data_IF_801991945006
#
_entry.id   IF_801991945006
#
_cell.length_a   1.000
_cell.length_b   1.000
_cell.length_c   1.000
_cell.angle_alpha   90.00
_cell.angle_beta   90.00
_cell.angle_gamma   90.00
#
_symmetry.space_group_name_H-M   'P 1'
#
loop_
_entity.id
_entity.type
_entity.pdbx_description
1 polymer ?
#
# COMPACT_ATOMS: atom_id res chain seq x y z
N UNK A 1 -11.27 -18.20 -13.42
CA UNK A 1 -10.42 -17.44 -13.00
C UNK A 1 -8.96 -17.22 -13.65
N UNK A 2 -8.77 -16.15 -13.84
CA UNK A 2 -7.84 -15.17 -14.39
C UNK A 2 -6.29 -15.66 -14.09
N UNK A 3 -5.52 -16.30 -14.64
CA UNK A 3 -4.17 -17.07 -14.53
C UNK A 3 -3.42 -15.55 -13.64
N UNK A 4 -2.67 -16.00 -12.97
CA UNK A 4 -1.44 -14.33 -12.64
C UNK A 4 -0.36 -13.88 -13.44
N UNK A 5 -0.28 -15.05 -14.46
CA UNK A 5 0.53 -14.53 -15.61
C UNK A 5 0.17 -13.89 -16.37
N UNK A 6 -0.84 -13.92 -16.93
CA UNK A 6 -2.14 -12.65 -17.48
C UNK A 6 -2.14 -11.62 -17.28
N UNK A 7 -2.26 -11.33 -15.95
CA UNK A 7 -2.90 -10.47 -14.72
C UNK A 7 -1.15 -9.63 -15.28
N UNK A 8 -0.03 -10.16 -14.60
CA UNK A 8 0.82 -9.13 -14.67
C UNK A 8 1.66 -9.19 -16.75
N UNK A 9 1.11 -9.58 -17.29
CA UNK A 9 1.34 -9.18 -18.90
C UNK A 9 0.33 -8.69 -19.60
N UNK A 10 -1.43 -8.26 -18.96
CA UNK A 10 -1.80 -7.77 -19.26
C UNK A 10 -1.99 -6.08 -18.74
N UNK A 11 -1.54 -6.02 -17.58
CA UNK A 11 -1.55 -4.62 -16.67
C UNK A 11 -1.19 -3.67 -17.87
N UNK A 12 -1.89 -2.30 -17.89
CA UNK A 12 -1.57 -1.18 -18.89
C UNK A 12 -1.65 -0.11 -17.84
N UNK A 13 -0.37 1.26 -17.61
CA UNK A 13 -1.59 2.23 -17.42
C UNK A 13 -1.94 2.88 -17.64
N UNK A 14 -2.88 3.08 -17.46
CA UNK A 14 -4.44 3.91 -17.55
C UNK A 14 -4.07 5.43 -18.23
N UNK A 15 -4.08 5.98 -18.76
CA UNK A 15 -4.32 7.75 -19.52
C UNK A 15 -5.68 8.13 -18.69
N UNK A 16 -6.76 7.35 -19.01
CA UNK A 16 -8.11 8.22 -19.40
C UNK A 16 -8.96 7.71 -18.17
N UNK A 17 -9.75 7.88 -17.31
CA UNK A 17 -10.66 7.20 -15.98
C UNK A 17 -12.00 7.90 -17.21
N UNK A 18 -12.97 7.19 -16.46
CA UNK A 18 -14.50 7.76 -16.50
C UNK A 18 -14.62 8.30 -15.40
N UNK A 19 -15.30 10.28 -15.72
CA UNK A 19 -15.51 10.81 -14.35
C UNK A 19 -16.48 10.61 -13.71
N UNK A 20 -17.61 9.73 -14.52
CA UNK A 20 -18.63 9.65 -13.90
C UNK A 20 -18.91 8.42 -12.51
N UNK A 21 -17.81 7.47 -12.60
CA UNK A 21 -17.70 6.02 -12.02
C UNK A 21 -17.51 7.09 -10.92
N UNK A 22 -17.90 5.88 -9.60
CA UNK A 22 -17.99 6.32 -7.91
C UNK A 22 -17.41 5.41 -7.46
N UNK A 23 -16.63 5.28 -6.33
CA UNK A 23 -16.49 4.12 -5.73
C UNK A 23 -16.84 4.17 -4.53
N UNK A 24 -17.53 3.07 -3.73
CA UNK A 24 -17.71 3.36 -2.24
C UNK A 24 -16.98 3.35 -1.31
N UNK A 25 -17.02 3.91 -0.01
CA UNK A 25 -16.06 3.35 1.19
C UNK A 25 -15.49 1.60 1.01
N UNK A 26 -16.53 1.08 1.19
CA UNK A 26 -16.31 -0.50 1.04
C UNK A 26 -15.48 -1.07 0.03
N UNK A 27 -16.00 -0.49 -1.24
CA UNK A 27 -15.18 -0.97 -2.39
C UNK A 27 -13.45 -0.52 -2.40
N UNK A 28 -13.18 0.88 -1.68
CA UNK A 28 -11.90 1.24 -1.50
C UNK A 28 -11.31 0.46 -0.55
N UNK A 29 -12.03 0.21 0.80
CA UNK A 29 -11.46 -0.61 2.14
C UNK A 29 -10.82 -1.71 1.35
N UNK A 30 -11.59 -2.61 0.57
CA UNK A 30 -11.22 -3.33 -0.33
C UNK A 30 -10.24 -3.64 -1.08
N UNK A 31 -10.00 -2.68 -1.60
CA UNK A 31 -8.50 -2.74 -2.79
C UNK A 31 -7.45 -1.80 -1.46
N UNK A 32 -7.77 -1.26 -0.54
CA UNK A 32 -6.86 -1.54 0.65
C UNK A 32 -6.13 -2.58 1.41
N UNK A 33 -7.15 -3.19 1.70
CA UNK A 33 -6.76 -4.65 2.03
C UNK A 33 -6.34 -5.46 1.13
N UNK A 34 -6.36 -6.00 0.25
CA UNK A 34 -5.19 -6.49 -0.80
C UNK A 34 -3.40 -5.78 -0.29
N UNK A 35 -3.84 -4.55 -0.31
CA UNK A 35 -2.09 -4.10 -0.34
C UNK A 35 -1.65 -4.16 1.37
N UNK A 36 -2.36 -5.17 2.14
CA UNK A 36 -2.07 -5.31 3.25
C UNK A 36 -1.44 -6.89 3.07
N UNK A 37 -2.13 -7.01 2.38
CA UNK A 37 -1.15 -8.90 2.28
C UNK A 37 0.27 -8.60 1.51
N UNK A 38 0.48 -7.25 0.93
CA UNK A 38 2.20 -6.87 1.11
C UNK A 38 3.67 -7.60 1.87
N UNK A 39 4.46 -8.12 1.55
CA UNK A 39 5.35 -8.19 2.49
C UNK A 39 6.42 -7.25 2.62
N UNK A 40 6.59 -7.23 3.75
CA UNK A 40 7.84 -5.92 4.58
C UNK A 40 8.52 -6.42 5.08
N UNK A 41 9.80 -5.87 5.09
CA UNK A 41 11.00 -6.34 6.61
C UNK A 41 10.27 -6.48 7.55
N UNK A 42 10.75 -7.42 8.35
CA UNK A 42 10.18 -7.56 9.53
C UNK A 42 8.45 -7.98 9.62
N UNK A 43 8.10 -7.97 8.20
CA UNK A 43 6.75 -7.74 8.41
C UNK A 43 5.87 -5.92 9.24
N UNK A 44 6.88 -5.15 9.30
CA UNK A 44 6.70 -3.84 9.86
C UNK A 44 5.69 -3.02 9.26
N UNK A 45 5.14 -3.39 8.35
CA UNK A 45 3.81 -2.79 7.17
C UNK A 45 3.95 -1.62 7.15
N UNK A 46 5.33 -0.37 7.30
CA UNK A 46 5.59 0.95 7.13
C UNK A 46 5.52 1.52 6.53
N UNK A 47 3.81 1.66 6.02
CA UNK A 47 3.15 2.86 5.04
C UNK A 47 2.01 2.93 5.65
N UNK A 48 1.45 4.05 4.83
CA UNK A 48 0.17 4.39 5.12
C UNK A 48 -0.25 4.92 3.50
N UNK A 49 -1.98 4.60 3.59
CA UNK A 49 -2.49 4.91 2.23
C UNK A 49 -3.53 6.59 2.76
N UNK A 50 -3.65 7.70 1.90
CA UNK A 50 -4.80 8.29 2.22
C UNK A 50 -5.78 8.16 0.45
N UNK A 51 -6.43 7.79 0.91
CA UNK A 51 -7.70 7.75 -0.11
C UNK A 51 -8.48 9.03 -0.26
N UNK A 52 -8.34 9.56 -1.57
CA UNK A 52 -8.95 10.99 -1.95
C UNK A 52 -9.94 10.69 -2.79
N UNK A 53 -11.13 10.98 -2.30
CA UNK A 53 -12.28 11.08 -3.35
C UNK A 53 -12.81 11.90 -3.56
N UNK A 54 -13.09 13.32 -2.49
CA UNK A 54 -13.50 14.36 -2.79
C UNK A 54 -13.36 15.16 -4.11
N UNK A 55 -14.31 15.51 -4.63
CA UNK A 55 -13.94 16.11 -5.88
C UNK A 55 -12.86 17.76 -5.46
N UNK A 56 -12.90 18.50 -3.91
CA UNK A 56 -12.33 19.57 -4.08
C UNK A 56 -10.71 18.72 -3.71
N UNK A 57 -10.62 17.66 -3.33
CA UNK A 57 -9.09 17.10 -2.92
C UNK A 57 -8.71 16.84 -4.02
N UNK A 58 -9.11 16.57 -4.93
CA UNK A 58 -8.64 15.77 -6.16
C UNK A 58 -8.50 16.83 -6.85
N UNK A 59 -9.11 17.91 -6.85
CA UNK A 59 -8.61 19.58 -7.74
C UNK A 59 -7.28 19.73 -6.88
N UNK A 60 -7.00 19.78 -5.26
CA UNK A 60 -6.05 20.53 -4.72
C UNK A 60 -4.88 19.43 -5.05
N UNK A 61 -5.23 17.74 -5.19
CA UNK A 61 -4.21 17.17 -5.22
C UNK A 61 -3.36 17.42 -6.95
N UNK A 62 -4.65 17.42 -8.00
CA UNK A 62 -4.44 17.98 -8.96
C UNK A 62 -3.18 19.27 -9.60
N UNK A 63 -3.49 20.05 -8.93
CA UNK A 63 -2.76 21.27 -8.80
C UNK A 63 -1.18 21.11 -8.32
N UNK A 64 -0.79 20.23 -7.37
CA UNK A 64 0.46 20.00 -7.17
C UNK A 64 0.93 18.56 -8.06
N UNK A 65 -0.01 18.03 -8.96
CA UNK A 65 0.18 17.11 -9.61
C UNK A 65 0.65 17.44 -11.50
N UNK A 66 1.13 17.63 -11.60
CA UNK A 66 1.20 18.69 -12.55
C UNK A 66 0.21 18.86 -13.61
N UNK A 67 -0.54 19.00 -13.03
CA UNK A 67 -2.26 19.50 -13.59
C UNK A 67 -2.72 18.12 -14.47
N UNK A 68 -2.42 17.38 -14.26
CA UNK A 68 -2.92 15.90 -14.71
C UNK A 68 -4.55 16.08 -14.74
N UNK A 69 -5.13 15.87 -15.68
CA UNK A 69 -6.58 15.79 -15.68
C UNK A 69 -7.31 14.61 -15.24
N UNK A 70 -6.40 13.32 -15.35
CA UNK A 70 -6.50 12.12 -14.78
C UNK A 70 -6.62 11.72 -13.23
N UNK A 71 -6.48 12.97 -12.32
CA UNK A 71 -6.23 13.23 -10.83
C UNK A 71 -7.72 13.42 -10.34
N UNK A 72 -8.36 14.16 -11.34
CA UNK A 72 -9.04 14.54 -11.09
C UNK A 72 -10.57 13.93 -11.34
N UNK A 73 -10.15 13.14 -12.83
CA UNK A 73 -11.05 12.22 -13.41
C UNK A 73 -11.56 10.82 -12.89
N UNK A 74 -10.23 10.16 -11.47
CA UNK A 74 -10.73 9.07 -11.02
C UNK A 74 -11.40 8.91 -10.29
N UNK A 75 -11.80 8.04 -10.15
CA UNK A 75 -12.51 7.52 -8.88
C UNK A 75 -12.42 8.26 -7.35
N UNK A 76 -11.07 7.37 -7.05
CA UNK A 76 -9.96 7.91 -6.05
C UNK A 76 -8.81 8.23 -6.44
N UNK A 77 -8.38 8.93 -5.90
CA UNK A 77 -6.60 8.90 -5.84
C UNK A 77 -5.97 8.27 -4.43
N UNK A 78 -5.17 7.52 -4.67
CA UNK A 78 -4.26 6.67 -3.58
C UNK A 78 -2.51 7.57 -3.32
N UNK A 79 -2.95 8.25 -2.22
CA UNK A 79 -1.95 8.63 -1.80
C UNK A 79 -0.58 7.81 -1.03
N UNK A 80 0.20 6.87 -1.22
CA UNK A 80 1.35 5.98 -0.37
C UNK A 80 2.19 7.20 0.05
N UNK A 81 2.24 6.58 1.72
CA UNK A 81 3.43 7.27 2.67
C UNK A 81 4.16 6.12 2.85
N UNK A 82 5.31 6.05 3.07
CA UNK A 82 6.38 5.65 3.45
C UNK A 82 6.86 6.06 4.75
N UNK A 83 6.72 4.94 6.14
CA UNK A 83 6.77 5.54 7.26
C UNK A 83 8.62 4.95 7.69
N UNK A 84 9.46 6.05 8.06
CA UNK A 84 10.86 5.62 7.97
C UNK A 84 11.16 4.93 9.37
N UNK A 85 10.16 5.19 10.28
CA UNK A 85 10.43 5.00 12.29
C UNK A 85 9.33 4.09 12.06
N UNK A 86 9.22 2.95 11.04
CA UNK A 86 8.19 1.79 11.38
C UNK A 86 8.72 0.74 12.07
N UNK A 87 9.92 0.74 12.69
CA UNK A 87 10.65 -0.92 12.82
C UNK A 87 10.21 -0.48 14.41
N UNK A 88 9.59 0.55 14.89
CA UNK A 88 9.56 1.28 16.36
C UNK A 88 8.04 0.75 17.15
N UNK A 89 7.18 0.08 16.04
CA UNK A 89 5.98 -0.35 16.07
C UNK A 89 5.66 -2.22 16.15
N UNK A 90 7.24 -2.80 15.88
CA UNK A 90 7.24 -3.81 15.25
C UNK A 90 6.74 -4.76 16.43
N UNK A 91 6.83 -4.33 17.84
CA UNK A 91 6.88 -5.22 19.14
C UNK A 91 4.97 -5.16 19.26
N UNK A 92 4.15 -3.78 18.50
CA UNK A 92 2.89 -3.92 18.77
C UNK A 92 2.05 -4.90 17.53
N UNK A 93 3.06 -4.90 16.39
CA UNK A 93 2.37 -5.42 15.32
C UNK A 93 2.70 -6.94 15.45
N UNK A 94 3.68 -7.70 16.17
CA UNK A 94 4.11 -9.14 16.42
C UNK A 94 3.48 -9.56 17.64
N UNK A 95 3.01 -9.07 18.22
CA UNK A 95 2.84 -8.87 19.79
C UNK A 95 1.24 -10.34 19.56
N UNK A 96 0.53 -10.16 18.81
CA UNK A 96 -0.65 -11.73 18.05
C UNK A 96 0.13 -12.41 17.75
N UNK A 97 0.87 -12.54 17.36
CA UNK A 97 1.94 -13.68 16.98
C UNK A 97 2.28 -14.39 18.18
N UNK A 98 2.66 -13.79 19.15
CA UNK A 98 2.89 -14.45 20.30
C UNK A 98 2.38 -14.72 21.33
N UNK A 99 0.47 -13.78 21.47
CA UNK A 99 -0.39 -14.49 22.19
C UNK A 99 -0.80 -15.56 21.56
N UNK A 100 -0.86 -15.72 20.19
CA UNK A 100 -1.73 -16.92 19.71
C UNK A 100 -0.45 -18.12 19.72
N UNK A 101 0.89 -18.14 20.41
CA UNK A 101 1.50 -19.31 20.26
C UNK A 101 1.95 -19.30 19.42
N UNK A 102 1.83 -18.44 18.39
CA UNK A 102 2.85 -19.02 16.94
C UNK A 102 3.93 -18.39 16.51
N UNK A 103 4.62 -17.91 18.16
CA UNK A 103 6.44 -17.55 18.16
C UNK A 103 6.36 -17.43 19.79
N UNK A 104 7.00 -17.79 19.90
CA UNK A 104 7.94 -17.68 21.56
C UNK A 104 8.25 -16.73 21.91
N UNK A 105 8.26 -16.09 23.39
CA UNK A 105 9.36 -14.94 23.65
C UNK A 105 10.31 -14.55 23.14
N UNK A 106 11.34 -15.90 23.07
CA UNK A 106 12.53 -15.45 22.28
C UNK A 106 12.68 -14.92 20.67
N UNK A 107 11.94 -15.80 20.20
CA UNK A 107 11.79 -14.83 18.44
C UNK A 107 10.92 -14.01 18.66
N UNK A 108 9.86 -13.08 19.75
CA UNK A 108 9.41 -12.26 20.28
C UNK A 108 10.96 -11.08 19.88
N UNK A 109 11.19 -11.54 20.86
CA UNK A 109 12.42 -9.95 21.35
C UNK A 109 13.73 -10.26 20.77
N UNK A 110 13.92 -11.50 19.92
CA UNK A 110 15.25 -11.29 18.85
C UNK A 110 14.21 -10.83 17.31
N UNK A 111 13.44 -10.62 17.29
CA UNK A 111 13.05 -9.70 15.77
C UNK A 111 12.98 -8.36 16.54
N UNK A 112 12.50 -8.29 17.54
CA UNK A 112 12.34 -6.47 17.72
C UNK A 112 13.85 -6.22 17.93
N UNK A 113 14.76 -6.88 18.50
CA UNK A 113 16.16 -6.42 19.03
C UNK A 113 16.99 -5.84 17.80
N UNK A 114 16.54 -7.38 16.74
CA UNK A 114 17.42 -6.90 15.38
C UNK A 114 16.90 -6.39 14.68
N UNK A 115 15.92 -5.79 14.53
CA UNK A 115 15.17 -4.96 14.04
C UNK A 115 15.69 -3.23 14.38
N UNK A 116 15.53 -2.80 15.98
CA UNK A 116 16.03 -2.29 16.29
C UNK A 116 17.79 -1.64 16.17
N UNK A 117 18.27 -2.84 16.28
CA UNK A 117 19.72 -2.88 15.89
C UNK A 117 20.27 -2.51 14.30
N UNK A 118 19.39 -2.99 13.27
CA UNK A 118 19.35 -2.25 12.06
C UNK A 118 18.72 -1.12 11.65
N UNK A 119 18.13 -0.74 12.32
CA UNK A 119 17.41 0.80 11.96
C UNK A 119 17.71 1.71 12.67
N UNK A 120 17.95 1.27 14.19
CA UNK A 120 17.96 2.67 15.18
C UNK A 120 18.65 4.35 14.75
N UNK A 121 19.92 3.64 14.41
CA UNK A 121 20.61 4.72 13.89
C UNK A 121 21.19 4.59 12.54
N UNK A 122 20.49 4.10 11.31
CA UNK A 122 20.27 4.30 10.39
C UNK A 122 19.34 4.67 9.59
N UNK A 123 19.41 6.23 9.55
CA UNK A 123 18.51 6.82 8.72
C UNK A 123 18.57 6.77 6.97
N UNK A 124 19.28 6.42 6.96
CA UNK A 124 19.37 6.30 5.43
C UNK A 124 18.46 4.86 4.68
N UNK A 125 18.67 3.48 5.61
CA UNK A 125 18.18 2.16 5.97
C UNK A 125 16.66 2.29 6.17
N UNK A 126 16.47 2.88 6.92
CA UNK A 126 14.86 3.71 7.70
C UNK A 126 13.99 4.42 6.11
N UNK A 127 14.93 5.06 5.24
CA UNK A 127 14.24 5.41 4.43
C UNK A 127 14.15 4.51 2.80
N UNK A 128 15.12 3.82 2.60
CA UNK A 128 14.96 3.00 1.66
C UNK A 128 13.97 1.80 1.95
N UNK A 129 14.06 1.16 3.08
CA UNK A 129 13.17 0.43 3.58
C UNK A 129 11.11 1.15 3.54
N UNK A 130 11.32 2.42 4.06
CA UNK A 130 9.92 3.19 3.56
C UNK A 130 10.00 2.81 2.16
N UNK A 131 10.54 3.72 1.83
CA UNK A 131 10.13 3.47 0.07
C UNK A 131 9.70 2.24 -0.80
N UNK A 132 10.81 1.04 -0.51
CA UNK A 132 10.62 -0.10 -0.48
C UNK A 132 9.02 -0.63 -0.78
N UNK A 133 8.90 -0.68 0.67
CA UNK A 133 7.25 -1.14 1.51
C UNK A 133 6.23 -0.14 0.84
N UNK A 134 6.15 0.77 1.02
CA UNK A 134 5.27 1.86 0.01
C UNK A 134 5.23 1.39 -1.50
N UNK A 135 6.21 1.12 -2.48
CA UNK A 135 6.66 0.70 -3.77
C UNK A 135 5.52 -0.62 -3.92
N UNK A 136 5.78 -1.40 -3.02
CA UNK A 136 5.14 -2.35 -2.82
C UNK A 136 4.00 -2.83 -2.90
N UNK A 137 3.26 -2.26 -1.92
CA UNK A 137 1.82 -1.59 -1.43
C UNK A 137 1.35 -1.56 -2.93
N UNK A 138 2.30 -0.08 -3.06
CA UNK A 138 1.46 0.58 -4.96
C UNK A 138 1.15 -0.50 -5.82
N UNK A 139 2.44 -1.39 -5.77
CA UNK A 139 2.43 -2.46 -6.98
C UNK A 139 0.98 -3.38 -6.84
N UNK A 140 0.76 -3.41 -5.45
CA UNK A 140 -0.26 -4.73 -5.01
C UNK A 140 -1.97 -4.09 -5.60
N UNK A 141 -1.61 -2.43 -5.08
CA UNK A 141 -2.98 -1.55 -5.26
C UNK A 141 -3.34 -1.75 -7.12
N UNK A 142 -2.20 -1.40 -7.63
CA UNK A 142 -2.04 -1.31 -9.13
C UNK A 142 -2.64 -2.90 -10.22
N UNK A 143 -2.00 -4.28 -9.63
CA UNK A 143 -2.71 -5.09 -9.94
C UNK A 143 -4.07 -5.22 -9.66
N UNK A 144 -4.21 -4.91 -8.54
CA UNK A 144 -5.55 -5.54 -8.34
C UNK A 144 -6.73 -4.51 -8.57
N UNK A 145 -6.64 -3.01 -9.23
CA UNK A 145 -7.30 -2.27 -9.80
C UNK A 145 -7.55 -3.10 -11.58
N UNK A 146 -6.31 -4.09 -11.74
CA UNK A 146 -6.41 -4.38 -13.38
C UNK A 146 -6.95 -5.73 -13.40
N UNK A 147 -7.67 -6.40 -12.56
CA UNK A 147 -8.31 -7.27 -12.21
C UNK A 147 -9.54 -7.27 -12.69
N UNK A 148 -10.37 -6.18 -11.84
CA UNK A 148 -11.45 -5.80 -11.81
C UNK A 148 -11.86 -4.96 -13.10
N UNK A 149 -11.16 -3.83 -14.05
CA UNK A 149 -11.36 -3.23 -14.76
C UNK A 149 -11.44 -4.02 -16.29
N UNK A 150 -11.11 -5.17 -16.26
CA UNK A 150 -10.68 -6.25 -17.45
C UNK A 150 -11.61 -7.37 -17.27
N UNK A 151 -12.81 -7.28 -15.88
CA UNK A 151 -14.13 -7.95 -16.22
C UNK A 151 -15.37 -7.09 -16.32
N UNK A 152 -15.15 -5.76 -16.34
CA UNK A 152 -16.62 -4.91 -16.59
C UNK A 152 -16.40 -4.56 -18.08
N UNK A 153 -15.44 -5.04 -18.51
CA UNK A 153 -15.40 -4.62 -20.46
C UNK A 153 -15.80 -6.05 -21.42
N UNK A 154 -16.20 -7.39 -20.91
CA UNK A 154 -16.79 -8.57 -21.30
C UNK A 154 -17.63 -8.49 -21.69
#
# INVERSE_FOLDING_TARGET
MTDALTIIKSRTSANNFDPTHVMTAAEIEELVSYAQETPTSFNQQNWRVVAVSSAERKAALKAVAYGQAKVADAAVCFVLVGIKDGYKELGRLVKPLLEAGAINQAAYDGWIGMANGMYAENAQLQHDEAIRSASMAAMTLIDRKSTRLNSSHA
#
